data_IF_150747585286
#
_entry.id   IF_150747585286
#
_cell.length_a   1.000
_cell.length_b   1.000
_cell.length_c   1.000
_cell.angle_alpha   90.00
_cell.angle_beta   90.00
_cell.angle_gamma   90.00
#
_symmetry.space_group_name_H-M   'P 1'
#
loop_
_entity.id
_entity.type
_entity.pdbx_description
1 polymer ?
#
# COMPACT_ATOMS: atom_id res chain seq x y z
N UNK A 1 -46.59 49.07 -12.09
CA UNK A 1 -45.32 48.75 -11.54
C UNK A 1 -45.58 47.64 -10.67
N UNK A 2 -44.99 46.08 -10.68
CA UNK A 2 -45.40 44.99 -9.94
C UNK A 2 -44.74 44.12 -10.91
N UNK A 3 -43.96 43.93 -9.91
CA UNK A 3 -42.70 42.37 -10.54
C UNK A 3 -43.19 41.34 -9.26
N UNK A 4 -43.82 40.14 -9.69
CA UNK A 4 -44.12 38.82 -8.98
C UNK A 4 -42.91 37.99 -9.51
N UNK A 5 -41.82 36.86 -9.39
CA UNK A 5 -41.72 36.16 -9.27
C UNK A 5 -42.19 35.01 -9.65
N UNK A 6 -42.08 34.06 -10.76
CA UNK A 6 -42.70 32.46 -10.82
C UNK A 6 -41.80 31.67 -11.41
N UNK A 7 -41.30 30.51 -10.85
CA UNK A 7 -40.55 29.60 -11.02
C UNK A 7 -41.27 28.52 -12.37
N UNK A 8 -40.28 28.49 -13.10
CA UNK A 8 -40.74 27.39 -13.98
C UNK A 8 -39.73 26.28 -13.90
N UNK A 9 -40.42 24.78 -13.97
CA UNK A 9 -39.93 23.61 -14.29
C UNK A 9 -39.77 23.05 -15.34
N UNK A 10 -38.64 22.19 -15.67
CA UNK A 10 -38.67 21.83 -16.96
C UNK A 10 -39.92 20.72 -17.50
N UNK A 11 -40.49 20.42 -18.62
CA UNK A 11 -41.15 19.57 -19.00
C UNK A 11 -40.06 18.64 -19.77
N UNK A 12 -40.70 17.32 -19.72
CA UNK A 12 -39.82 15.89 -20.09
C UNK A 12 -40.77 16.05 -21.93
N UNK A 13 -39.99 16.23 -22.98
CA UNK A 13 -40.59 15.57 -23.85
C UNK A 13 -39.49 14.81 -24.59
N UNK A 14 -40.78 13.68 -25.18
CA UNK A 14 -40.27 12.82 -25.81
C UNK A 14 -40.59 13.10 -27.38
N UNK A 15 -39.62 12.76 -28.25
CA UNK A 15 -39.69 13.27 -29.56
C UNK A 15 -40.07 11.85 -30.05
N UNK A 16 -41.30 11.49 -30.91
CA UNK A 16 -41.39 10.77 -32.40
C UNK A 16 -40.02 10.88 -33.08
N UNK A 17 -40.13 9.45 -33.85
CA UNK A 17 -39.04 9.78 -34.99
C UNK A 17 -40.32 9.54 -36.26
N UNK A 18 -39.78 10.55 -37.39
CA UNK A 18 -40.52 10.51 -38.68
C UNK A 18 -38.42 10.37 -39.36
N UNK A 19 -39.31 9.79 -39.91
CA UNK A 19 -38.11 9.80 -41.90
C UNK A 19 -38.26 10.54 -42.61
N UNK A 20 -36.86 11.20 -43.13
CA UNK A 20 -36.71 11.68 -44.88
C UNK A 20 -35.05 12.59 -44.44
N UNK A 21 -34.64 11.76 -44.94
CA UNK A 21 -33.28 12.50 -46.62
C UNK A 21 -32.75 13.86 -46.49
N UNK A 22 -31.76 13.43 -45.46
CA UNK A 22 -30.37 14.01 -45.49
C UNK A 22 -28.92 13.07 -45.65
N UNK A 23 -28.51 13.39 -47.18
CA UNK A 23 -27.21 12.57 -47.82
C UNK A 23 -26.02 12.96 -46.83
N UNK A 24 -25.53 12.04 -45.57
CA UNK A 24 -24.11 12.19 -45.22
C UNK A 24 -23.33 11.12 -45.88
N UNK A 25 -22.00 11.87 -46.84
CA UNK A 25 -21.39 11.95 -47.47
C UNK A 25 -20.18 10.51 -46.04
N UNK A 26 -19.46 9.64 -46.19
CA UNK A 26 -19.59 9.00 -45.53
C UNK A 26 -18.02 8.91 -45.63
N UNK A 27 -17.23 10.15 -45.33
CA UNK A 27 -15.59 9.85 -45.05
C UNK A 27 -15.28 9.31 -44.18
N UNK A 28 -14.14 8.33 -43.99
CA UNK A 28 -13.41 7.42 -43.58
C UNK A 28 -12.05 7.90 -43.56
N UNK A 29 -11.65 7.97 -42.81
CA UNK A 29 -10.13 9.43 -42.07
C UNK A 29 -8.80 7.82 -42.24
N UNK A 30 -7.94 8.03 -43.06
CA UNK A 30 -7.06 7.24 -43.16
C UNK A 30 -5.70 7.63 -41.58
N UNK A 31 -5.68 6.76 -41.14
CA UNK A 31 -4.49 7.34 -40.17
C UNK A 31 -3.61 6.34 -39.75
N UNK A 32 -2.33 7.12 -39.43
CA UNK A 32 -1.10 5.54 -39.63
C UNK A 32 -1.12 5.50 -38.24
N UNK A 33 -0.73 4.33 -37.89
CA UNK A 33 -0.65 3.99 -36.03
C UNK A 33 1.45 3.40 -36.03
N UNK A 34 2.03 4.32 -35.80
CA UNK A 34 4.31 3.64 -35.94
C UNK A 34 4.11 3.66 -34.30
N UNK A 35 4.84 2.64 -34.58
CA UNK A 35 5.75 2.44 -33.58
C UNK A 35 7.07 2.71 -33.05
N UNK A 36 8.03 2.95 -31.68
CA UNK A 36 9.48 3.18 -32.15
C UNK A 36 9.90 1.77 -32.50
N UNK A 37 9.77 0.98 -32.40
CA UNK A 37 10.55 -0.22 -33.19
C UNK A 37 10.29 -0.63 -34.74
N UNK A 38 9.02 -0.18 -35.42
CA UNK A 38 8.49 -0.22 -36.63
C UNK A 38 8.21 1.37 -36.95
N UNK A 39 9.02 2.27 -37.76
CA UNK A 39 8.36 3.46 -37.87
C UNK A 39 7.84 3.56 -39.45
N UNK A 40 7.61 2.33 -40.24
CA UNK A 40 6.62 2.14 -41.18
C UNK A 40 5.21 2.61 -41.00
N UNK A 41 4.95 1.83 -39.90
CA UNK A 41 3.69 2.18 -39.09
C UNK A 41 2.47 1.59 -40.00
N UNK A 42 1.10 1.20 -39.36
CA UNK A 42 0.23 0.60 -40.08
C UNK A 42 -0.81 1.42 -40.59
N UNK A 43 -1.28 1.79 -41.74
CA UNK A 43 -2.58 2.47 -41.89
C UNK A 43 -3.48 1.96 -41.35
N UNK A 44 -5.03 2.15 -40.99
CA UNK A 44 -6.27 2.14 -40.46
C UNK A 44 -6.93 2.96 -40.74
N UNK A 45 -7.83 2.59 -41.43
CA UNK A 45 -9.48 3.81 -41.56
C UNK A 45 -10.19 3.77 -40.72
N UNK A 46 -10.37 4.98 -39.83
CA UNK A 46 -11.18 5.64 -38.79
C UNK A 46 -12.74 6.09 -39.06
N UNK A 47 -13.61 5.64 -38.78
CA UNK A 47 -15.29 6.10 -38.56
C UNK A 47 -15.72 6.15 -37.25
N UNK A 48 -15.52 7.63 -36.93
CA UNK A 48 -16.46 7.45 -35.56
C UNK A 48 -15.38 6.53 -34.00
N UNK A 49 -15.93 5.52 -33.60
CA UNK A 49 -15.70 4.59 -33.01
C UNK A 49 -14.79 3.12 -33.36
N UNK A 50 -14.99 3.15 -34.59
CA UNK A 50 -14.77 2.10 -35.26
C UNK A 50 -13.32 2.18 -36.22
N UNK A 51 -12.58 1.05 -36.14
CA UNK A 51 -10.98 1.40 -36.31
C UNK A 51 -11.25 -0.42 -37.69
N UNK A 52 -10.85 0.09 -39.04
CA UNK A 52 -10.41 -1.20 -39.52
C UNK A 52 -8.79 -0.78 -40.85
N UNK A 53 -8.76 -1.97 -40.52
CA UNK A 53 -6.71 -1.95 -41.47
C UNK A 53 -7.27 -2.36 -42.63
N UNK A 54 -6.55 -1.24 -43.42
CA UNK A 54 -6.36 -0.91 -45.27
C UNK A 54 -6.13 -2.18 -45.85
N UNK A 55 -5.99 -3.31 -45.19
CA UNK A 55 -5.61 -4.65 -45.73
C UNK A 55 -5.59 -5.73 -45.10
N UNK A 56 -5.09 -6.96 -45.81
CA UNK A 56 -5.42 -8.40 -44.81
C UNK A 56 -3.65 -8.54 -44.07
N UNK A 57 -4.18 -7.97 -42.65
CA UNK A 57 -2.94 -7.89 -41.84
C UNK A 57 -3.31 -9.10 -40.44
N UNK A 58 -2.97 -10.07 -40.23
CA UNK A 58 -3.58 -11.10 -39.55
C UNK A 58 -2.39 -11.03 -38.22
N UNK A 59 -2.58 -10.36 -36.81
CA UNK A 59 -2.21 -9.95 -35.92
C UNK A 59 -2.04 -11.15 -35.35
N UNK A 60 -0.91 -12.46 -35.20
CA UNK A 60 -0.64 -13.62 -34.65
C UNK A 60 -0.67 -13.06 -32.71
N UNK A 61 -2.21 -13.29 -32.07
CA UNK A 61 -2.69 -12.96 -30.60
C UNK A 61 -1.36 -13.70 -30.31
N UNK A 62 -0.76 -13.13 -29.59
CA UNK A 62 0.03 -13.58 -28.03
C UNK A 62 1.17 -12.52 -27.04
N UNK A 63 0.72 -11.16 -27.34
CA UNK A 63 0.89 -10.19 -26.60
C UNK A 63 -0.35 -9.05 -25.63
N UNK A 64 -0.23 -9.14 -25.05
CA UNK A 64 -1.53 -8.64 -24.27
C UNK A 64 -1.25 -7.14 -23.59
N UNK A 65 -0.19 -6.49 -23.97
CA UNK A 65 -0.26 -4.89 -23.27
C UNK A 65 -1.40 -4.12 -24.08
N UNK A 66 -1.55 -3.28 -23.39
CA UNK A 66 -1.74 -1.76 -23.89
C UNK A 66 -0.73 -0.96 -24.54
N UNK A 67 -1.57 -0.65 -25.71
CA UNK A 67 -0.53 0.20 -26.80
C UNK A 67 -1.32 2.04 -26.23
N UNK A 68 -0.30 2.89 -25.88
CA UNK A 68 -0.59 4.31 -26.48
C UNK A 68 -0.49 5.14 -27.55
N UNK A 69 -1.79 5.01 -28.53
CA UNK A 69 -1.77 6.69 -29.37
C UNK A 69 -2.23 7.21 -29.59
N UNK A 70 -1.36 8.35 -29.89
CA UNK A 70 -1.85 9.78 -30.30
C UNK A 70 -2.37 9.64 -31.62
N UNK A 71 -3.97 10.84 -31.94
CA UNK A 71 -4.43 10.69 -32.30
C UNK A 71 -4.02 11.72 -33.22
N UNK A 72 -3.71 12.54 -33.80
CA UNK A 72 -4.00 13.84 -34.68
C UNK A 72 -5.30 13.90 -36.15
N UNK A 73 -5.94 14.97 -35.63
CA UNK A 73 -6.91 15.10 -36.40
C UNK A 73 -7.20 16.67 -37.09
N UNK A 74 -6.76 17.24 -38.60
CA UNK A 74 -7.16 18.37 -38.59
C UNK A 74 -7.48 19.85 -37.64
N UNK A 75 -8.59 19.28 -36.52
CA UNK A 75 -9.31 20.40 -35.83
C UNK A 75 -8.56 20.39 -34.35
N UNK A 76 -7.70 18.84 -34.11
CA UNK A 76 -7.05 19.12 -33.02
C UNK A 76 -5.71 18.58 -33.01
N UNK A 77 -4.67 19.42 -33.32
CA UNK A 77 -3.22 19.18 -33.68
C UNK A 77 -2.18 18.45 -32.48
N UNK A 78 -2.69 19.27 -31.36
CA UNK A 78 -2.36 18.78 -29.94
C UNK A 78 -2.55 17.06 -29.68
N UNK A 79 -3.38 16.43 -30.85
CA UNK A 79 -3.66 14.87 -30.61
C UNK A 79 -4.75 14.37 -29.44
N UNK A 80 -5.28 13.34 -29.28
CA UNK A 80 -6.04 12.44 -28.62
C UNK A 80 -5.53 11.40 -27.99
N UNK A 81 -4.80 11.53 -26.77
CA UNK A 81 -4.07 10.12 -26.57
C UNK A 81 -5.58 8.82 -25.87
N UNK A 82 -5.00 7.72 -27.04
CA UNK A 82 -6.34 6.89 -26.71
C UNK A 82 -5.48 5.25 -26.56
N UNK A 83 -6.02 4.56 -25.72
CA UNK A 83 -5.20 3.63 -24.81
C UNK A 83 -6.11 2.25 -25.97
N UNK A 84 -5.48 1.35 -26.55
CA UNK A 84 -5.63 0.46 -27.28
C UNK A 84 -5.22 -1.01 -26.97
N UNK A 85 -5.70 -1.87 -26.94
CA UNK A 85 -5.47 -3.30 -26.58
C UNK A 85 -6.38 -4.18 -27.18
N UNK A 86 -5.89 -5.33 -28.44
CA UNK A 86 -6.53 -5.85 -29.47
C UNK A 86 -7.82 -5.22 -29.84
N UNK A 87 -8.88 -5.80 -29.85
CA UNK A 87 -9.92 -5.01 -30.62
C UNK A 87 -10.55 -4.03 -29.60
N UNK A 88 -10.20 -3.12 -28.27
CA UNK A 88 -10.87 -2.73 -27.51
C UNK A 88 -10.49 -1.55 -27.51
N UNK A 89 -10.73 -0.07 -27.17
CA UNK A 89 -10.65 1.08 -26.81
C UNK A 89 -11.06 1.73 -25.87
N UNK A 90 -10.32 2.39 -25.00
CA UNK A 90 -10.55 3.36 -24.11
C UNK A 90 -10.12 4.94 -23.94
N UNK A 91 -11.09 5.66 -24.10
CA UNK A 91 -11.15 6.85 -24.08
C UNK A 91 -10.58 7.59 -23.02
N UNK A 92 -9.90 7.98 -22.42
CA UNK A 92 -9.28 8.75 -21.11
C UNK A 92 -9.95 9.63 -21.31
N UNK A 93 -11.11 10.57 -20.60
CA UNK A 93 -11.40 11.83 -20.54
C UNK A 93 -10.45 12.44 -19.48
N UNK A 94 -9.12 12.97 -19.96
CA UNK A 94 -7.99 14.23 -19.70
C UNK A 94 -9.28 15.37 -19.13
N UNK A 95 -9.85 15.34 -18.02
CA UNK A 95 -9.94 16.39 -17.11
C UNK A 95 -8.46 16.88 -17.21
N UNK A 96 -7.90 17.71 -17.77
CA UNK A 96 -6.67 18.50 -17.92
C UNK A 96 -7.00 20.37 -17.70
N UNK A 97 -7.90 20.21 -16.96
CA UNK A 97 -8.45 21.61 -16.05
C UNK A 97 -7.66 22.19 -15.07
N UNK A 98 -6.13 21.63 -15.03
CA UNK A 98 -5.26 21.85 -14.44
C UNK A 98 -4.02 22.58 -15.19
N UNK A 99 -3.68 23.74 -16.24
CA UNK A 99 -2.46 24.33 -16.16
C UNK A 99 -2.42 24.80 -14.58
N UNK A 100 -1.69 24.06 -14.40
CA UNK A 100 -0.20 24.28 -13.46
C UNK A 100 1.06 24.84 -14.05
N UNK A 101 0.38 26.25 -14.14
CA UNK A 101 2.20 27.04 -14.62
C UNK A 101 2.59 26.75 -14.37
N UNK A 102 3.80 25.90 -14.39
CA UNK A 102 5.14 25.84 -13.82
C UNK A 102 5.35 27.29 -14.30
N UNK A 103 5.54 28.06 -13.51
CA UNK A 103 6.42 29.62 -14.37
C UNK A 103 7.68 28.82 -13.52
N UNK A 104 8.85 29.44 -15.18
CA UNK A 104 9.75 28.70 -15.47
C UNK A 104 10.59 29.05 -14.11
N UNK A 105 11.64 28.87 -13.34
CA UNK A 105 12.33 29.32 -12.68
C UNK A 105 13.00 30.48 -12.78
N UNK A 106 12.36 31.78 -12.60
CA UNK A 106 12.86 33.18 -13.62
C UNK A 106 13.92 32.83 -13.21
N UNK A 107 15.57 32.43 -14.03
CA UNK A 107 16.60 33.05 -13.95
C UNK A 107 16.71 34.07 -13.88
N UNK A 108 17.22 34.88 -12.39
CA UNK A 108 17.58 35.96 -11.98
C UNK A 108 19.02 36.08 -11.98
N UNK A 109 19.25 36.71 -13.09
CA UNK A 109 20.65 37.01 -13.77
C UNK A 109 21.35 37.69 -12.78
N UNK A 110 21.58 37.17 -11.78
CA UNK A 110 22.46 37.83 -10.94
C UNK A 110 23.79 38.48 -11.55
N UNK A 111 23.69 39.67 -11.95
CA UNK A 111 25.11 40.08 -12.34
C UNK A 111 25.95 40.36 -11.66
N UNK A 112 26.34 39.41 -10.36
CA UNK A 112 27.21 39.71 -9.49
C UNK A 112 28.41 39.00 -9.77
N UNK A 113 29.28 39.28 -9.53
CA UNK A 113 30.93 38.26 -9.92
C UNK A 113 31.25 37.62 -9.28
N UNK A 114 31.65 36.21 -9.77
CA UNK A 114 32.21 34.94 -9.47
C UNK A 114 31.79 35.09 -8.00
N UNK A 115 32.83 36.06 -7.47
CA UNK A 115 33.16 35.79 -6.10
C UNK A 115 32.37 36.93 -4.84
N UNK A 116 31.31 37.22 -5.47
CA UNK A 116 29.80 38.05 -4.44
C UNK A 116 28.71 37.42 -4.13
N UNK A 117 28.89 36.05 -3.55
CA UNK A 117 27.85 35.66 -2.91
C UNK A 117 28.12 36.34 -1.54
N UNK A 118 26.73 36.60 -0.86
CA UNK A 118 26.68 37.38 0.30
C UNK A 118 26.73 36.34 1.32
N UNK A 119 27.92 36.30 2.10
CA UNK A 119 27.78 35.57 2.97
C UNK A 119 26.95 35.35 3.85
N UNK A 120 26.53 34.42 4.01
CA UNK A 120 25.46 34.18 4.59
C UNK A 120 25.74 34.12 6.47
N UNK A 121 25.24 35.13 7.18
CA UNK A 121 25.13 35.49 8.36
C UNK A 121 24.42 35.18 9.65
N UNK A 122 23.48 34.09 9.33
CA UNK A 122 23.26 33.40 10.23
C UNK A 122 23.60 33.30 11.44
N UNK A 123 23.41 33.46 12.85
CA UNK A 123 23.90 32.91 14.11
C UNK A 123 23.02 31.87 14.11
N UNK A 124 22.95 31.08 14.06
CA UNK A 124 22.39 29.74 13.92
C UNK A 124 23.38 29.09 12.97
N UNK A 125 24.17 29.49 12.44
CA UNK A 125 25.28 28.73 11.77
C UNK A 125 26.44 29.01 12.42
N UNK A 126 26.53 29.66 13.60
CA UNK A 126 27.83 30.10 14.29
C UNK A 126 27.62 29.11 16.06
N UNK A 127 26.43 28.56 16.05
CA UNK A 127 26.16 27.36 16.98
C UNK A 127 26.50 26.15 16.80
N UNK A 128 27.42 25.44 17.57
CA UNK A 128 28.06 23.90 17.90
C UNK A 128 26.57 23.14 17.44
N UNK A 129 27.36 21.66 16.20
CA UNK A 129 25.93 21.22 15.48
C UNK A 129 24.90 20.65 16.24
N UNK A 130 25.26 20.44 17.64
CA UNK A 130 24.52 19.97 18.63
C UNK A 130 23.15 20.41 19.43
N UNK A 131 23.54 21.77 19.33
CA UNK A 131 22.22 22.69 19.55
C UNK A 131 21.61 23.32 18.63
N UNK A 132 22.23 23.25 17.36
CA UNK A 132 21.13 23.41 15.80
C UNK A 132 20.12 21.96 15.74
N UNK A 133 20.73 20.86 16.49
CA UNK A 133 20.09 19.81 15.88
C UNK A 133 18.97 19.62 17.53
N UNK A 134 19.37 20.08 18.79
CA UNK A 134 18.24 20.51 19.79
C UNK A 134 17.43 21.27 18.91
N UNK A 135 17.79 22.40 18.85
CA UNK A 135 16.62 23.49 17.62
C UNK A 135 15.84 23.19 16.85
N UNK A 136 16.32 22.19 16.24
CA UNK A 136 15.63 21.81 14.87
C UNK A 136 14.56 20.62 15.37
N UNK A 137 14.99 19.51 16.61
CA UNK A 137 14.18 18.86 17.08
C UNK A 137 12.88 19.09 17.91
N UNK A 138 13.22 20.64 18.19
CA UNK A 138 11.92 22.11 18.68
C UNK A 138 11.03 22.12 18.02
N UNK A 139 11.54 21.91 16.36
CA UNK A 139 10.49 22.44 15.32
C UNK A 139 9.23 21.49 14.92
N UNK A 140 7.79 21.76 15.75
CA UNK A 140 7.35 20.93 15.96
C UNK A 140 6.47 20.97 14.36
N UNK A 141 6.70 21.61 13.55
CA UNK A 141 5.94 21.08 11.81
C UNK A 141 7.11 20.64 11.40
N UNK A 142 6.71 19.48 10.22
CA UNK A 142 7.71 18.88 9.21
C UNK A 142 7.58 19.74 8.45
N UNK A 143 6.48 20.97 7.99
CA UNK A 143 6.73 21.77 6.68
C UNK A 143 7.81 23.35 7.03
N UNK A 144 7.58 23.88 8.53
CA UNK A 144 9.09 24.39 8.73
C UNK A 144 10.45 23.49 8.39
N UNK A 145 10.80 22.27 9.11
CA UNK A 145 12.17 21.55 8.41
C UNK A 145 11.73 21.62 7.12
N UNK A 146 11.08 21.17 6.53
CA UNK A 146 11.46 21.46 5.19
C UNK A 146 11.99 22.68 4.41
N UNK A 147 11.59 23.62 5.07
CA UNK A 147 11.54 25.28 4.84
C UNK A 147 13.07 25.44 5.08
N UNK A 148 13.32 25.15 6.51
CA UNK A 148 15.02 24.80 7.16
C UNK A 148 15.61 24.50 6.27
N UNK A 149 15.41 22.87 5.71
CA UNK A 149 16.26 22.28 5.22
C UNK A 149 16.28 22.85 3.72
N UNK A 150 15.68 24.17 3.39
CA UNK A 150 15.78 24.78 1.34
C UNK A 150 16.51 25.98 2.40
N UNK A 151 17.04 26.62 3.37
CA UNK A 151 17.46 27.90 3.58
C UNK A 151 19.06 27.75 3.13
N UNK A 152 20.18 26.70 3.62
CA UNK A 152 20.56 26.73 3.45
C UNK A 152 21.72 25.05 3.60
N UNK A 153 22.65 24.92 2.79
CA UNK A 153 23.27 23.92 3.27
C UNK A 153 23.76 22.60 4.47
N UNK A 154 24.68 23.97 4.94
CA UNK A 154 24.49 23.33 6.49
C UNK A 154 23.26 22.88 7.27
N UNK A 155 22.17 23.87 7.51
CA UNK A 155 20.82 23.27 7.86
C UNK A 155 19.84 22.36 7.43
N UNK A 156 20.47 22.32 5.66
CA UNK A 156 20.04 20.83 5.37
C UNK A 156 20.62 19.42 5.93
N UNK A 157 22.10 19.67 5.66
CA UNK A 157 22.30 18.42 6.10
C UNK A 157 21.71 17.78 7.84
N UNK A 158 21.51 19.37 8.32
CA UNK A 158 20.84 18.86 10.17
C UNK A 158 19.53 18.09 9.75
N UNK A 159 18.73 19.28 8.98
CA UNK A 159 17.00 19.15 9.16
C UNK A 159 16.76 17.82 8.24
N UNK A 160 17.33 17.23 7.32
CA UNK A 160 17.31 16.46 6.46
C UNK A 160 16.67 14.83 7.32
N UNK A 161 17.77 14.30 8.43
CA UNK A 161 17.61 13.36 8.96
C UNK A 161 15.79 13.48 9.68
N UNK A 162 15.77 14.85 10.28
CA UNK A 162 14.45 15.11 11.23
C UNK A 162 12.83 14.72 10.12
N UNK A 163 13.28 15.31 8.91
CA UNK A 163 12.54 14.97 7.99
C UNK A 163 12.33 13.69 6.98
N UNK A 164 13.53 12.76 7.17
CA UNK A 164 12.91 11.55 6.29
C UNK A 164 13.50 10.65 8.04
N UNK A 165 13.57 10.74 8.69
CA UNK A 165 13.42 9.83 9.83
C UNK A 165 12.09 9.35 10.29
N UNK A 166 11.20 9.66 10.02
CA UNK A 166 9.99 9.17 9.76
C UNK A 166 9.41 9.40 9.32
N UNK A 167 9.17 8.50 8.07
CA UNK A 167 7.99 8.36 7.03
C UNK A 167 6.93 7.53 7.06
N UNK A 168 6.18 8.43 6.39
CA UNK A 168 4.78 7.87 6.78
C UNK A 168 3.66 7.94 5.26
N UNK A 169 3.46 6.69 4.87
CA UNK A 169 3.06 6.74 3.41
C UNK A 169 1.44 6.08 3.40
N UNK A 170 0.35 6.87 2.37
CA UNK A 170 -0.90 6.34 2.54
C UNK A 170 -0.80 5.99 0.98
N UNK A 171 -0.76 4.95 0.66
CA UNK A 171 -0.18 4.58 -0.62
C UNK A 171 -2.13 3.94 -1.15
N UNK A 172 -2.70 4.62 -0.07
CA UNK A 172 -4.21 4.24 -0.47
C UNK A 172 -5.04 5.38 -1.45
N UNK A 173 -4.03 6.39 -1.38
CA UNK A 173 -4.25 7.48 -2.60
C UNK A 173 -3.28 7.29 -3.97
N UNK A 174 -3.83 7.33 -4.71
CA UNK A 174 -3.68 7.15 -6.18
C UNK A 174 -2.15 7.93 -6.49
N UNK A 175 -2.44 9.28 -6.00
CA UNK A 175 -1.26 10.45 -5.71
C UNK A 175 0.21 9.99 -5.12
N UNK A 176 0.00 8.82 -4.03
CA UNK A 176 1.19 8.32 -3.90
C UNK A 176 1.90 7.58 -4.37
N UNK A 177 1.49 6.92 -4.55
CA UNK A 177 2.20 5.36 -5.58
C UNK A 177 3.29 6.13 -6.53
N UNK A 178 2.56 7.15 -7.14
CA UNK A 178 3.63 7.70 -7.99
C UNK A 178 4.84 8.38 -7.58
N UNK A 179 4.44 9.12 -6.62
CA UNK A 179 5.30 9.19 -5.20
C UNK A 179 6.48 8.25 -4.72
N UNK A 180 5.82 6.94 -4.61
CA UNK A 180 6.58 5.57 -4.37
C UNK A 180 7.48 5.26 -4.75
N UNK A 181 6.52 5.39 -6.35
CA UNK A 181 7.53 4.92 -7.71
C UNK A 181 8.41 5.98 -8.37
N UNK A 182 8.05 7.59 -7.87
CA UNK A 182 9.63 8.23 -8.02
C UNK A 182 10.54 8.54 -6.61
N UNK A 183 10.12 7.59 -5.75
CA UNK A 183 11.59 7.48 -5.19
C UNK A 183 12.01 6.45 -5.01
N UNK A 184 11.72 5.20 -5.70
CA UNK A 184 11.67 4.00 -5.86
C UNK A 184 13.04 3.88 -7.47
N UNK A 185 12.03 4.71 -8.29
CA UNK A 185 13.11 4.80 -9.66
C UNK A 185 14.35 5.49 -9.28
N UNK A 186 13.90 6.71 -8.84
CA UNK A 186 15.38 7.82 -8.76
C UNK A 186 16.42 7.14 -7.21
N UNK A 187 17.21 6.86 -8.30
CA UNK A 187 18.59 6.34 -7.00
C UNK A 187 18.72 7.20 -6.24
N UNK A 188 18.00 8.41 -6.01
CA UNK A 188 17.98 9.33 -5.00
C UNK A 188 17.63 8.91 -3.47
N UNK A 189 16.87 7.78 -3.88
CA UNK A 189 16.28 7.06 -2.14
C UNK A 189 17.15 6.91 -1.34
N UNK A 190 18.21 6.04 -2.33
CA UNK A 190 20.02 5.68 -2.09
C UNK A 190 20.37 6.48 -0.88
N UNK A 191 20.14 7.80 -1.31
CA UNK A 191 20.88 8.77 -0.49
C UNK A 191 19.76 9.41 1.23
N UNK A 192 18.90 9.17 0.95
CA UNK A 192 17.73 9.57 2.00
C UNK A 192 17.26 7.87 3.09
N UNK A 193 17.46 6.80 2.52
CA UNK A 193 17.13 5.36 2.86
C UNK A 193 18.03 5.26 3.90
N UNK A 194 19.78 5.03 4.59
CA UNK A 194 20.46 5.63 5.27
C UNK A 194 19.54 6.80 6.70
N UNK A 195 18.60 7.75 6.60
CA UNK A 195 18.47 8.86 7.41
C UNK A 195 17.01 7.94 7.97
N UNK A 196 16.10 7.07 7.21
CA UNK A 196 14.81 6.33 8.35
C UNK A 196 14.97 5.35 8.58
N UNK A 197 13.96 5.64 9.85
CA UNK A 197 14.09 4.86 10.73
C UNK A 197 12.87 4.64 11.57
N UNK A 198 11.71 4.99 11.53
CA UNK A 198 10.66 4.63 11.56
C UNK A 198 9.56 4.77 10.00
N UNK A 199 9.49 3.88 9.62
CA UNK A 199 8.01 3.43 8.93
C UNK A 199 6.30 3.08 8.71
N UNK A 200 5.63 4.15 8.50
CA UNK A 200 4.78 3.73 8.74
C UNK A 200 3.73 3.84 6.96
N UNK A 201 3.51 2.79 6.68
CA UNK A 201 2.52 2.51 5.39
C UNK A 201 1.11 2.07 5.48
N UNK A 202 -0.17 2.73 4.95
CA UNK A 202 -1.12 1.75 4.59
C UNK A 202 -0.97 1.52 2.64
N UNK A 203 -1.36 0.42 2.62
CA UNK A 203 -0.79 -0.15 1.30
C UNK A 203 -2.61 -0.60 0.76
N UNK A 204 -3.09 0.10 -0.30
CA UNK A 204 -4.47 -0.13 -0.60
C UNK A 204 -4.75 -0.72 -2.27
N UNK A 205 -3.48 -0.42 -2.49
CA UNK A 205 -4.05 -1.09 -3.91
C UNK A 205 -2.67 -2.19 -5.01
N UNK A 206 -3.14 -2.78 -6.07
CA UNK A 206 -2.42 -3.17 -6.82
C UNK A 206 -1.13 -2.78 -7.68
N UNK A 207 0.26 -3.51 -6.51
CA UNK A 207 1.38 -2.84 -6.92
C UNK A 207 1.92 -2.41 -5.82
N UNK A 208 1.22 -2.02 -4.79
CA UNK A 208 1.82 -1.14 -3.35
C UNK A 208 2.77 -2.26 -2.86
N UNK A 209 2.65 -3.76 -3.00
CA UNK A 209 3.46 -4.70 -2.12
C UNK A 209 4.82 -4.67 -2.67
N UNK A 210 5.18 -4.37 -4.25
CA UNK A 210 6.65 -4.55 -4.64
C UNK A 210 7.43 -3.32 -4.54
N UNK A 211 6.63 -1.69 -4.29
CA UNK A 211 6.97 -0.58 -3.49
C UNK A 211 7.34 -0.98 -1.81
N UNK A 212 6.53 -1.54 -1.25
CA UNK A 212 6.56 -1.56 0.17
C UNK A 212 7.88 -2.75 0.21
N UNK A 213 8.10 -3.66 -0.20
CA UNK A 213 9.13 -4.45 -0.16
C UNK A 213 10.32 -3.81 -0.78
N UNK A 214 10.41 -2.85 -1.77
CA UNK A 214 11.54 -2.27 -2.34
C UNK A 214 11.95 -0.98 -1.54
N UNK A 215 11.21 -0.26 -0.85
CA UNK A 215 11.54 0.54 0.31
C UNK A 215 11.86 -0.03 1.65
N UNK A 216 11.53 -0.93 2.07
CA UNK A 216 12.12 -1.82 3.27
C UNK A 216 13.52 -2.25 3.06
N UNK A 217 13.97 -2.90 1.74
CA UNK A 217 15.21 -3.62 1.25
C UNK A 217 15.97 -2.42 1.11
N UNK A 218 15.71 -1.31 0.76
CA UNK A 218 16.62 0.08 0.74
C UNK A 218 16.86 0.87 1.68
N UNK A 219 16.28 0.53 3.01
CA UNK A 219 16.20 1.34 4.18
C UNK A 219 16.81 0.48 5.49
N UNK A 220 18.10 -0.08 5.66
CA UNK A 220 18.67 -0.81 6.48
C UNK A 220 19.23 -0.16 7.81
N UNK A 221 18.50 1.14 8.03
CA UNK A 221 18.69 1.69 9.34
C UNK A 221 17.26 2.11 9.96
N UNK A 222 15.91 1.04 9.56
CA UNK A 222 14.74 1.13 10.33
C UNK A 222 14.57 0.12 10.94
N UNK A 223 14.09 0.92 12.12
CA UNK A 223 13.99 0.19 13.66
C UNK A 223 12.29 0.22 14.31
N UNK A 224 11.47 0.47 13.72
CA UNK A 224 10.05 0.17 13.51
C UNK A 224 9.57 0.40 12.21
N UNK A 225 8.79 -0.64 11.83
CA UNK A 225 7.76 -1.12 10.61
C UNK A 225 6.64 -1.14 11.11
N UNK A 226 5.46 0.03 10.49
CA UNK A 226 3.80 -0.72 10.75
C UNK A 226 3.50 -0.53 9.08
N UNK A 227 2.63 -1.96 8.90
CA UNK A 227 2.07 -1.81 7.80
C UNK A 227 0.94 -2.30 8.02
N UNK A 228 -0.63 -1.82 7.16
CA UNK A 228 -1.21 -1.95 7.15
C UNK A 228 -2.08 -2.17 5.94
N UNK A 229 -2.63 -3.36 5.49
CA UNK A 229 -3.03 -3.59 3.78
C UNK A 229 -4.24 -3.12 3.74
N UNK A 230 -4.66 -2.73 3.08
CA UNK A 230 -6.59 -3.06 2.48
C UNK A 230 -6.40 -4.28 1.18
N UNK A 231 -7.18 -5.05 1.46
CA UNK A 231 -7.06 -6.14 0.79
C UNK A 231 -8.17 -5.82 0.08
N UNK A 232 -8.32 -5.88 -1.41
CA UNK A 232 -9.75 -5.61 -2.16
C UNK A 232 -9.93 -7.06 -2.68
N UNK A 233 -10.86 -7.50 -2.84
CA UNK A 233 -10.94 -8.85 -3.76
C UNK A 233 -12.05 -8.67 -4.27
N UNK A 234 -12.55 -7.48 -4.80
CA UNK A 234 -13.61 -6.50 -5.56
C UNK A 234 -13.36 -7.18 -7.09
N UNK A 235 -14.19 -8.01 -7.71
CA UNK A 235 -13.97 -8.29 -9.00
C UNK A 235 -13.17 -9.13 -9.43
N UNK A 236 -13.25 -9.99 -9.72
CA UNK A 236 -12.15 -11.34 -10.14
C UNK A 236 -11.56 -10.94 -11.55
N UNK A 237 -12.56 -9.90 -12.77
CA UNK A 237 -12.56 -10.04 -13.84
C UNK A 237 -11.71 -8.78 -14.54
N UNK A 238 -11.08 -8.11 -13.03
CA UNK A 238 -10.38 -6.51 -13.66
C UNK A 238 -9.16 -5.86 -12.77
N UNK A 239 -9.00 -6.74 -11.50
CA UNK A 239 -8.23 -6.23 -10.54
C UNK A 239 -6.91 -7.76 -10.58
N UNK A 240 -5.75 -7.08 -10.54
CA UNK A 240 -5.04 -8.11 -9.63
C UNK A 240 -5.43 -8.31 -8.41
N UNK A 241 -5.63 -9.59 -7.71
CA UNK A 241 -5.40 -10.12 -6.87
C UNK A 241 -4.53 -9.20 -5.70
N UNK A 242 -4.91 -8.67 -4.55
CA UNK A 242 -3.71 -8.20 -4.05
C UNK A 242 -3.66 -9.63 -2.60
N UNK A 243 -2.64 -9.69 -3.17
CA UNK A 243 -2.53 -11.09 -1.45
C UNK A 243 -0.83 -10.47 -1.03
N UNK A 244 -0.99 -10.48 0.42
CA UNK A 244 0.18 -10.82 0.98
C UNK A 244 1.52 -12.29 0.95
N UNK A 245 2.30 -11.82 -0.20
CA UNK A 245 3.33 -12.85 -0.43
C UNK A 245 4.29 -12.83 0.57
N UNK A 246 3.90 -13.73 1.85
CA UNK A 246 4.47 -13.47 3.64
C UNK A 246 6.71 -13.73 3.28
N UNK A 247 6.75 -14.64 2.05
CA UNK A 247 7.90 -15.43 1.84
C UNK A 247 8.48 -13.58 1.19
N UNK A 248 8.26 -13.26 0.36
CA UNK A 248 8.55 -11.81 -0.15
C UNK A 248 8.80 -10.72 0.98
N UNK A 249 7.44 -10.67 1.98
CA UNK A 249 8.04 -9.75 3.17
C UNK A 249 9.30 -10.49 3.95
N UNK A 250 9.01 -11.67 4.00
CA UNK A 250 10.56 -12.27 5.20
C UNK A 250 11.33 -11.72 4.27
N UNK A 251 11.66 -12.08 2.75
CA UNK A 251 13.04 -11.53 2.12
C UNK A 251 13.20 -10.41 2.67
N UNK A 252 12.49 -9.33 2.43
CA UNK A 252 12.64 -7.79 2.29
C UNK A 252 13.39 -7.64 3.83
N UNK A 253 12.52 -8.20 5.18
CA UNK A 253 12.92 -7.76 6.51
C UNK A 253 14.36 -7.93 7.03
N UNK A 254 14.72 -9.13 6.13
CA UNK A 254 16.35 -9.54 6.19
C UNK A 254 17.61 -8.45 5.69
N UNK A 255 16.88 -7.16 5.27
CA UNK A 255 17.56 -6.04 5.22
C UNK A 255 17.79 -5.08 6.71
N UNK A 256 16.75 -5.48 7.60
CA UNK A 256 16.63 -4.97 8.77
C UNK A 256 17.08 -5.69 9.60
N UNK A 257 17.16 -6.94 9.42
CA UNK A 257 17.47 -7.57 10.47
C UNK A 257 18.28 -7.39 11.78
N UNK A 258 19.27 -6.20 11.40
CA UNK A 258 20.11 -5.85 12.71
C UNK A 258 19.92 -4.72 13.14
N UNK A 259 18.73 -3.67 12.45
CA UNK A 259 18.04 -2.91 12.89
C UNK A 259 16.58 -2.67 13.69
N UNK A 260 15.67 -3.51 13.08
CA UNK A 260 14.25 -3.37 13.40
C UNK A 260 14.30 -4.20 14.47
N UNK A 261 13.84 -3.35 15.47
CA UNK A 261 13.18 -3.15 16.69
C UNK A 261 11.55 -3.62 17.30
N UNK A 262 11.04 -3.02 16.54
CA UNK A 262 9.06 -3.07 16.22
C UNK A 262 8.51 -3.57 15.41
N UNK A 263 8.02 -4.54 14.75
CA UNK A 263 7.29 -4.66 14.02
C UNK A 263 5.72 -4.90 13.94
N UNK A 264 4.58 -4.13 13.09
CA UNK A 264 3.43 -4.05 13.07
C UNK A 264 3.14 -4.35 11.71
N UNK A 265 2.05 -5.66 11.09
CA UNK A 265 1.41 -5.85 10.56
C UNK A 265 0.28 -5.97 10.74
N UNK A 266 -0.77 -5.19 9.96
CA UNK A 266 -2.24 -5.55 9.85
C UNK A 266 -2.76 -5.76 8.26
N UNK A 267 -4.20 -6.09 8.07
CA UNK A 267 -4.90 -5.77 7.38
C UNK A 267 -6.48 -5.37 7.24
N UNK A 268 -7.12 -4.53 6.94
CA UNK A 268 -8.32 -4.80 6.18
C UNK A 268 -8.71 -5.60 5.12
N UNK A 269 -9.58 -6.49 4.99
CA UNK A 269 -10.33 -7.25 3.60
C UNK A 269 -11.49 -6.61 3.71
N UNK A 270 -11.62 -6.37 2.10
CA UNK A 270 -13.06 -5.82 1.59
C UNK A 270 -13.16 -7.24 0.49
N UNK A 271 -14.70 -7.31 0.61
CA UNK A 271 -15.39 -8.25 -0.33
C UNK A 271 -16.73 -7.70 -0.44
N UNK A 272 -17.69 -7.59 -1.86
CA UNK A 272 -18.67 -7.17 -2.35
C UNK A 272 -19.65 -8.28 -1.82
N UNK A 273 -19.55 -9.32 -2.26
CA UNK A 273 -20.64 -10.71 -2.46
C UNK A 273 -20.14 -11.70 -1.17
N UNK A 274 -19.43 -11.06 -0.08
CA UNK A 274 -19.68 -11.56 1.45
C UNK A 274 -18.43 -13.24 1.52
N UNK A 275 -18.42 -13.53 -0.13
CA UNK A 275 -17.67 -14.60 -0.51
C UNK A 275 -16.52 -14.37 -0.84
N UNK A 276 -14.96 -14.48 -0.33
CA UNK A 276 -13.84 -14.16 -0.69
C UNK A 276 -13.00 -15.38 -1.94
N UNK A 277 -12.59 -15.08 -2.48
CA UNK A 277 -12.30 -15.61 -3.78
C UNK A 277 -10.92 -16.30 -3.75
N UNK A 278 -9.68 -15.78 -2.97
CA UNK A 278 -8.76 -16.39 -2.95
C UNK A 278 -7.84 -16.03 -0.93
N UNK A 279 -6.82 -16.37 -0.72
CA UNK A 279 -6.28 -16.36 0.48
C UNK A 279 -5.97 -14.97 0.53
N UNK A 280 -5.67 -14.71 1.50
CA UNK A 280 -4.96 -13.26 1.94
C UNK A 280 -3.89 -13.22 1.81
N UNK A 281 -3.41 -14.34 2.59
CA UNK A 281 -2.00 -14.75 2.33
C UNK A 281 -1.29 -15.42 1.56
N UNK A 282 -0.25 -15.47 1.20
CA UNK A 282 0.55 -17.10 0.52
C UNK A 282 1.89 -16.95 1.09
N UNK A 283 2.22 -18.17 1.22
CA UNK A 283 3.12 -18.95 2.30
C UNK A 283 3.53 -18.49 3.73
N UNK A 284 4.73 -18.48 4.13
CA UNK A 284 4.93 -18.05 5.55
C UNK A 284 5.60 -16.62 5.59
N UNK A 285 5.86 -16.31 6.64
CA UNK A 285 6.84 -14.72 7.17
C UNK A 285 7.37 -15.28 8.27
N UNK A 286 9.03 -15.92 8.10
CA UNK A 286 9.60 -16.07 8.84
C UNK A 286 10.29 -14.94 9.68
N UNK A 287 10.73 -14.47 11.22
CA UNK A 287 11.06 -13.52 11.46
C UNK A 287 12.23 -13.76 12.56
N UNK A 288 12.56 -15.08 12.22
CA UNK A 288 13.62 -15.56 12.94
C UNK A 288 15.23 -14.83 12.18
N UNK A 289 15.63 -14.45 11.66
CA UNK A 289 16.31 -13.70 11.30
C UNK A 289 16.48 -12.12 11.89
N UNK A 290 15.68 -11.87 12.44
CA UNK A 290 15.54 -10.58 12.76
C UNK A 290 15.76 -10.24 14.43
N UNK A 291 17.09 -10.68 14.61
CA UNK A 291 17.60 -10.69 15.97
C UNK A 291 17.67 -9.45 16.79
N UNK A 292 17.55 -8.50 16.30
CA UNK A 292 17.30 -6.98 17.02
C UNK A 292 15.63 -6.82 17.38
N UNK A 293 14.49 -8.00 17.17
CA UNK A 293 13.37 -7.50 16.89
C UNK A 293 12.45 -8.15 18.35
N UNK A 294 12.19 -7.22 19.17
CA UNK A 294 11.66 -7.19 20.44
C UNK A 294 9.85 -7.17 20.75
N UNK A 295 9.00 -6.53 19.69
CA UNK A 295 7.92 -6.29 19.57
C UNK A 295 7.87 -6.87 18.10
N UNK A 296 6.59 -7.61 17.97
CA UNK A 296 5.72 -8.15 17.16
C UNK A 296 4.47 -8.33 17.13
N UNK A 297 3.42 -6.92 16.16
CA UNK A 297 2.02 -7.76 16.28
C UNK A 297 2.24 -8.25 14.58
N UNK A 298 1.47 -9.42 14.27
CA UNK A 298 1.63 -9.72 13.31
C UNK A 298 0.28 -10.70 12.99
N UNK A 299 -0.53 -10.41 11.85
CA UNK A 299 -1.02 -11.77 11.82
C UNK A 299 -1.26 -12.96 12.09
N UNK A 300 -1.96 -14.10 12.35
CA UNK A 300 -1.56 -15.23 12.44
C UNK A 300 -1.29 -15.95 10.82
N UNK A 301 -2.00 -15.55 10.14
CA UNK A 301 -1.77 -15.94 8.83
C UNK A 301 -0.76 -15.54 7.85
N UNK A 302 -0.47 -14.09 8.13
CA UNK A 302 0.62 -13.49 7.74
C UNK A 302 1.91 -15.05 7.86
N UNK A 303 1.77 -14.63 9.97
CA UNK A 303 3.41 -15.51 10.55
C UNK A 303 3.03 -17.14 9.71
N UNK A 304 2.13 -17.81 9.60
CA UNK A 304 2.29 -19.37 9.20
C UNK A 304 1.58 -19.81 8.26
N UNK A 305 1.18 -18.96 7.03
CA UNK A 305 0.28 -19.21 6.24
C UNK A 305 -1.00 -19.90 6.28
N UNK A 306 -1.94 -19.74 4.80
CA UNK A 306 -3.22 -20.21 5.40
C UNK A 306 -3.79 -21.68 5.21
N UNK A 307 -2.39 -23.14 5.21
CA UNK A 307 -2.55 -24.25 5.25
C UNK A 307 -1.75 -24.48 5.88
N UNK A 308 -2.48 -25.44 7.41
CA UNK A 308 -2.07 -26.30 8.19
C UNK A 308 -1.11 -27.18 8.47
N UNK A 309 -1.11 -27.52 7.18
CA UNK A 309 -0.06 -29.25 6.95
C UNK A 309 1.30 -28.76 6.39
N UNK A 310 1.09 -27.44 6.10
CA UNK A 310 2.42 -26.98 5.54
C UNK A 310 3.44 -26.07 6.35
N UNK A 311 2.30 -26.13 7.20
CA UNK A 311 2.30 -24.50 8.42
C UNK A 311 3.75 -24.50 9.51
N UNK A 312 4.44 -24.05 9.40
CA UNK A 312 6.44 -24.37 10.36
C UNK A 312 5.61 -24.19 11.73
N UNK A 313 7.16 -24.47 12.38
CA UNK A 313 6.59 -24.57 13.51
C UNK A 313 6.86 -23.04 14.40
N UNK A 314 6.56 -22.88 15.73
CA UNK A 314 6.31 -21.11 16.07
C UNK A 314 7.99 -20.91 16.22
N UNK A 315 8.83 -21.94 16.84
CA UNK A 315 10.26 -22.50 16.83
C UNK A 315 10.68 -21.82 16.17
N UNK A 316 10.17 -21.97 14.51
CA UNK A 316 10.95 -21.75 13.45
C UNK A 316 11.16 -20.48 13.12
N UNK A 317 9.68 -19.92 13.42
CA UNK A 317 9.62 -18.62 12.75
C UNK A 317 10.06 -16.87 13.49
N UNK A 318 10.30 -17.74 15.10
CA UNK A 318 9.87 -16.52 16.04
C UNK A 318 12.12 -16.26 16.29
N UNK A 319 12.47 -14.89 16.24
CA UNK A 319 13.57 -14.83 16.58
C UNK A 319 14.10 -14.48 17.93
N UNK A 320 15.20 -14.85 18.64
CA UNK A 320 15.50 -15.28 19.78
C UNK A 320 15.55 -14.29 21.11
N UNK A 321 15.69 -12.93 20.52
CA UNK A 321 15.42 -11.70 21.28
C UNK A 321 13.99 -10.75 21.21
N UNK A 322 12.81 -11.58 21.08
CA UNK A 322 11.64 -11.49 20.86
C UNK A 322 10.46 -10.98 22.36
N UNK A 323 10.21 -9.99 22.72
CA UNK A 323 9.89 -10.29 23.97
C UNK A 323 8.49 -10.07 24.26
N UNK A 324 7.65 -9.32 23.33
CA UNK A 324 6.75 -9.35 23.02
C UNK A 324 6.13 -9.92 21.47
N UNK A 325 5.28 -10.62 21.85
CA UNK A 325 4.37 -11.41 20.61
C UNK A 325 2.77 -11.05 20.59
N UNK A 326 2.26 -10.16 19.57
CA UNK A 326 1.03 -9.73 19.33
C UNK A 326 0.82 -10.97 17.63
N UNK A 327 -0.56 -11.86 18.06
CA UNK A 327 -1.05 -12.28 17.21
C UNK A 327 -2.61 -11.90 16.80
N UNK A 328 -3.41 -11.53 15.63
CA UNK A 328 -4.46 -11.08 15.88
C UNK A 328 -4.74 -12.56 14.42
N UNK A 329 -6.71 -12.25 14.87
CA UNK A 329 -7.21 -13.37 13.78
C UNK A 329 -8.07 -13.06 12.63
N UNK A 330 -7.39 -11.92 12.26
CA UNK A 330 -7.70 -10.96 11.00
C UNK A 330 -8.57 -12.12 9.79
N UNK A 331 -8.83 -13.00 9.84
CA UNK A 331 -9.27 -14.15 8.88
C UNK A 331 -9.87 -14.98 8.96
N UNK A 332 -10.29 -15.04 10.31
CA UNK A 332 -10.84 -16.33 11.16
C UNK A 332 -12.42 -17.28 10.45
N UNK A 333 -13.36 -15.95 9.24
CA UNK A 333 -14.14 -16.50 8.32
C UNK A 333 -14.46 -16.68 7.46
N UNK A 334 -13.42 -17.50 6.88
CA UNK A 334 -13.38 -17.74 6.01
C UNK A 334 -12.96 -19.31 5.82
N UNK A 335 -14.17 -19.66 5.21
CA UNK A 335 -14.31 -21.41 5.22
C UNK A 335 -13.74 -22.29 4.77
N UNK A 336 -12.94 -21.67 3.51
CA UNK A 336 -11.50 -22.45 2.52
C UNK A 336 -9.99 -22.42 3.55
N UNK A 337 -9.98 -21.68 4.63
CA UNK A 337 -8.59 -21.79 5.30
C UNK A 337 -8.65 -23.14 6.21
N UNK A 338 -7.96 -23.54 6.45
CA UNK A 338 -7.76 -25.14 7.22
C UNK A 338 -7.89 -24.73 8.61
N UNK A 339 -7.60 -23.41 9.56
CA UNK A 339 -7.03 -23.78 10.60
C UNK A 339 -8.33 -23.47 11.62
N UNK A 340 -8.62 -24.57 12.72
CA UNK A 340 -9.53 -24.07 13.30
C UNK A 340 -8.90 -23.89 14.54
N UNK A 341 -9.57 -23.35 15.90
CA UNK A 341 -9.49 -22.99 17.02
C UNK A 341 -8.25 -23.98 17.82
N UNK A 342 -8.68 -25.29 17.63
CA UNK A 342 -7.96 -26.53 18.31
C UNK A 342 -6.35 -26.47 17.64
N UNK A 343 -6.24 -26.51 16.37
CA UNK A 343 -5.06 -26.48 15.55
C UNK A 343 -4.43 -24.98 15.57
N UNK A 344 -4.65 -23.78 15.89
CA UNK A 344 -4.11 -22.89 15.84
C UNK A 344 -3.51 -22.62 17.24
N UNK A 345 -4.65 -23.56 18.72
CA UNK A 345 -4.00 -23.56 20.07
C UNK A 345 -2.79 -24.97 20.01
N UNK A 346 -3.14 -25.89 19.34
CA UNK A 346 -2.20 -27.25 18.73
C UNK A 346 -0.60 -26.40 18.41
N UNK A 347 -0.54 -25.56 17.86
CA UNK A 347 0.48 -24.84 17.70
C UNK A 347 1.14 -24.07 18.72
N UNK A 348 0.56 -23.33 19.26
CA UNK A 348 0.78 -22.68 20.40
C UNK A 348 1.54 -23.49 21.71
N UNK A 349 0.62 -24.78 21.63
CA UNK A 349 0.73 -25.76 22.94
C UNK A 349 2.00 -26.36 22.33
N UNK A 350 2.48 -26.82 21.20
CA UNK A 350 3.82 -27.30 20.42
C UNK A 350 4.96 -26.69 21.04
N UNK A 351 4.52 -25.57 21.09
CA UNK A 351 5.72 -24.46 21.31
C UNK A 351 5.81 -23.99 23.22
N UNK A 352 4.81 -23.44 23.61
CA UNK A 352 4.67 -23.39 24.54
C UNK A 352 4.83 -24.69 25.92
N UNK A 353 3.93 -25.75 25.63
CA UNK A 353 3.77 -26.95 26.43
C UNK A 353 5.54 -27.36 26.04
N UNK A 354 5.96 -27.74 24.98
CA UNK A 354 7.19 -28.06 25.08
C UNK A 354 8.25 -27.78 25.73
N UNK A 355 8.16 -26.46 26.32
CA UNK A 355 9.25 -25.11 26.16
C UNK A 355 9.74 -24.88 25.32
N UNK A 356 9.88 -25.10 23.97
CA UNK A 356 10.62 -24.53 23.05
C UNK A 356 10.86 -23.01 23.15
N UNK A 357 9.72 -22.07 23.43
CA UNK A 357 10.19 -20.93 23.41
C UNK A 357 11.52 -20.65 24.45
N UNK A 358 12.01 -21.81 25.45
CA UNK A 358 12.58 -21.76 26.53
C UNK A 358 14.04 -21.08 25.81
N UNK A 359 14.40 -21.89 24.73
CA UNK A 359 15.76 -22.12 24.00
C UNK A 359 15.79 -21.23 23.13
N UNK A 360 14.29 -21.44 22.13
CA UNK A 360 14.12 -20.27 21.05
C UNK A 360 14.10 -18.61 20.70
N UNK A 361 13.20 -18.69 21.99
CA UNK A 361 13.39 -17.19 22.46
C UNK A 361 13.17 -16.90 23.84
N UNK A 362 14.14 -17.44 24.50
CA UNK A 362 14.38 -16.76 25.84
C UNK A 362 13.63 -15.52 26.39
N UNK A 363 13.84 -14.87 25.50
CA UNK A 363 13.53 -13.64 26.43
C UNK A 363 11.87 -13.17 25.81
N UNK A 364 10.84 -13.93 25.32
CA UNK A 364 9.80 -13.67 25.47
C UNK A 364 9.48 -13.49 26.81
N UNK A 365 7.96 -12.11 27.12
CA UNK A 365 7.64 -12.14 28.15
C UNK A 365 6.12 -12.00 27.86
N UNK A 366 5.69 -11.79 26.88
CA UNK A 366 4.21 -11.58 26.91
C UNK A 366 3.64 -12.06 25.45
N UNK A 367 2.86 -13.18 25.44
CA UNK A 367 2.11 -13.33 24.35
C UNK A 367 0.67 -12.37 24.49
N UNK A 368 0.11 -12.00 23.17
CA UNK A 368 -1.32 -10.66 23.01
C UNK A 368 -1.81 -11.75 21.95
N UNK A 369 -3.01 -11.88 22.27
CA UNK A 369 -3.41 -12.91 21.26
C UNK A 369 -5.02 -11.69 21.27
N UNK A 370 -5.44 -11.29 19.99
CA UNK A 370 -6.38 -10.74 19.34
C UNK A 370 -7.51 -11.70 18.60
N UNK A 371 -8.57 -11.30 19.42
CA UNK A 371 -9.84 -11.95 19.37
C UNK A 371 -10.91 -10.82 18.66
N UNK A 372 -10.48 -10.05 17.80
CA UNK A 372 -11.46 -8.87 17.54
C UNK A 372 -12.41 -9.13 16.60
N UNK A 373 -11.62 -10.15 15.84
CA UNK A 373 -12.84 -10.57 14.71
C UNK A 373 -13.83 -11.75 14.67
N UNK A 374 -12.87 -12.74 15.46
CA UNK A 374 -13.91 -14.12 16.22
C UNK A 374 -15.06 -13.61 16.93
N UNK A 375 -15.25 -12.85 17.86
CA UNK A 375 -16.52 -12.28 18.42
C UNK A 375 -17.43 -11.21 17.30
N UNK A 376 -17.17 -11.21 16.46
CA UNK A 376 -18.37 -10.17 15.57
C UNK A 376 -18.64 -11.14 14.61
N UNK A 377 -18.76 -12.57 13.99
CA UNK A 377 -18.86 -13.44 13.32
C UNK A 377 -19.85 -14.45 14.03
N UNK A 378 -21.25 -14.29 13.80
CA UNK A 378 -22.32 -15.02 15.34
C UNK A 378 -22.32 -16.59 15.08
N UNK A 379 -21.32 -17.07 14.17
CA UNK A 379 -20.73 -18.69 14.22
C UNK A 379 -21.58 -19.15 15.35
N UNK A 380 -22.00 -20.03 15.16
CA UNK A 380 -22.67 -21.05 16.10
C UNK A 380 -21.35 -21.57 17.38
N UNK A 381 -21.19 -20.14 18.41
CA UNK A 381 -19.99 -20.04 19.09
C UNK A 381 -19.58 -21.28 20.07
N UNK A 382 -20.62 -22.85 20.00
CA UNK A 382 -20.09 -23.65 20.71
C UNK A 382 -19.04 -25.04 19.66
N UNK A 383 -18.76 -24.24 18.58
CA UNK A 383 -17.54 -24.75 18.04
C UNK A 383 -16.56 -24.71 17.87
N UNK A 384 -16.06 -23.08 18.11
CA UNK A 384 -14.73 -22.47 17.57
C UNK A 384 -14.05 -22.65 18.70
N UNK A 385 -13.83 -23.30 19.80
CA UNK A 385 -13.36 -23.68 20.44
C UNK A 385 -12.28 -22.51 21.38
N UNK A 386 -12.58 -20.95 21.00
CA UNK A 386 -12.01 -20.01 21.79
C UNK A 386 -12.70 -19.10 22.55
N UNK A 387 -13.81 -20.26 23.13
CA UNK A 387 -14.49 -18.99 24.58
C UNK A 387 -13.69 -18.83 25.66
N UNK A 388 -13.76 -17.55 26.49
CA UNK A 388 -13.65 -17.32 27.56
C UNK A 388 -13.12 -18.82 28.69
N UNK A 389 -14.02 -19.76 28.60
CA UNK A 389 -14.18 -20.75 29.96
C UNK A 389 -12.79 -21.79 28.52
N UNK A 390 -12.50 -21.71 27.31
CA UNK A 390 -12.24 -22.76 26.69
C UNK A 390 -10.90 -22.65 26.58
N UNK A 391 -10.48 -22.18 24.81
CA UNK A 391 -9.51 -21.52 24.67
C UNK A 391 -8.41 -20.55 24.95
N UNK A 392 -9.36 -19.79 25.58
CA UNK A 392 -8.73 -18.33 25.90
C UNK A 392 -8.15 -19.08 27.34
N UNK A 393 -9.11 -19.55 28.07
CA UNK A 393 -8.30 -20.25 29.63
C UNK A 393 -7.59 -21.09 29.47
N UNK A 394 -7.35 -21.76 28.50
CA UNK A 394 -6.59 -22.78 28.03
C UNK A 394 -4.81 -22.35 27.83
N UNK A 395 -5.16 -20.78 27.13
CA UNK A 395 -3.80 -20.30 26.45
C UNK A 395 -3.60 -19.38 27.98
N UNK A 396 -4.23 -19.09 28.87
CA UNK A 396 -3.78 -18.44 29.85
C UNK A 396 -2.90 -18.78 30.79
N UNK A 397 -3.82 -20.50 31.14
CA UNK A 397 -3.15 -21.15 31.79
C UNK A 397 -1.62 -21.76 31.50
N UNK A 398 -1.64 -22.16 30.23
CA UNK A 398 -0.80 -22.16 29.81
C UNK A 398 0.53 -21.56 29.76
N UNK A 399 0.13 -20.19 29.67
CA UNK A 399 1.20 -19.02 29.97
C UNK A 399 1.58 -18.89 31.26
N UNK A 400 1.09 -19.04 32.01
CA UNK A 400 0.76 -18.69 33.11
C UNK A 400 1.90 -20.09 33.91
N UNK A 401 1.88 -21.11 33.40
CA UNK A 401 2.58 -22.15 33.67
C UNK A 401 3.99 -22.07 33.02
N UNK A 402 4.14 -21.64 31.88
CA UNK A 402 5.28 -21.17 31.61
C UNK A 402 5.90 -19.41 32.15
N UNK A 403 5.16 -19.03 33.17
CA UNK A 403 5.52 -18.06 33.37
C UNK A 403 5.80 -16.77 32.68
N UNK A 404 4.74 -16.80 31.32
CA UNK A 404 5.00 -15.87 30.58
C UNK A 404 3.74 -15.02 30.40
N UNK A 405 3.48 -13.72 30.35
CA UNK A 405 2.35 -12.79 30.50
C UNK A 405 1.55 -13.38 29.14
N UNK A 406 0.18 -13.47 29.77
CA UNK A 406 -1.14 -13.58 28.62
C UNK A 406 -1.67 -12.99 28.92
N UNK A 407 -2.65 -11.87 27.86
CA UNK A 407 -3.33 -10.86 27.30
C UNK A 407 -4.10 -11.47 26.12
N UNK A 408 -5.55 -11.90 26.08
CA UNK A 408 -6.50 -11.73 25.20
C UNK A 408 -7.11 -10.70 25.08
N UNK A 409 -7.63 -9.72 23.79
CA UNK A 409 -8.38 -8.83 23.52
C UNK A 409 -9.13 -9.38 22.73
N UNK A 410 -10.29 -9.13 23.34
CA UNK A 410 -11.88 -9.43 22.77
C UNK A 410 -12.22 -7.74 21.96
N UNK A 411 -13.17 -7.71 20.98
CA UNK A 411 -13.74 -6.39 20.46
C UNK A 411 -15.05 -5.99 22.06
N UNK A 412 -14.56 -4.84 22.55
CA UNK A 412 -15.69 -4.74 23.44
C UNK A 412 -17.11 -4.07 22.35
N UNK A 413 -16.91 -4.13 21.57
CA UNK A 413 -18.47 -3.77 20.45
C UNK A 413 -19.43 -5.23 21.12
N UNK A 414 -18.96 -6.31 20.95
CA UNK A 414 -20.01 -7.29 21.49
C UNK A 414 -20.73 -7.43 22.35
N UNK A 415 -19.71 -7.19 23.61
CA UNK A 415 -20.04 -6.68 25.51
C UNK A 415 -20.98 -5.82 25.41
N UNK A 416 -21.48 -4.46 24.46
CA UNK A 416 -22.55 -3.69 24.50
C UNK A 416 -23.72 -3.88 23.83
N UNK A 417 -23.32 -5.09 22.80
CA UNK A 417 -24.76 -5.60 21.95
C UNK A 417 -25.62 -6.41 23.11
N UNK A 418 -24.89 -7.18 23.99
CA UNK A 418 -25.45 -8.22 24.88
C UNK A 418 -26.35 -8.07 26.02
N UNK A 419 -25.79 -7.13 26.58
CA UNK A 419 -26.34 -6.44 27.78
C UNK A 419 -27.29 -5.47 27.81
N UNK A 420 -27.98 -5.30 26.69
CA UNK A 420 -29.27 -4.09 26.60
C UNK A 420 -30.44 -4.58 26.13
N UNK A 421 -30.60 -5.98 26.11
CA UNK A 421 -31.66 -6.75 26.25
C UNK A 421 -32.02 -7.54 27.92
#
# INVERSE_FOLDING_TARGET
MGSSHNKVRPEVYQAKSDENSMQEQDEWLCATIASRSDPAGVRVMVRGDEIRPQSNVSFNNQQEDWHYVTIKDQHNPDGRLVEVRGNQIRQRKCSVDSKVHYSPLRQIDYKGGPDSRPTQASRLLTLPNELVELIVEFVNTRQDISRLSRSCRALRAIALPFLFGNISIDASRRCCLSLMRTISELGNYQRFAPMVRTFELCASENGSDTLVLGLIQTAPRLTRINIHYKIDQHNHNRCRITQIVAEDLSAALINVKDTLVHLRITYDRRCDNDEFSFDVTTGHCSLQPLHRLRDADIPFFVLFGPWQEIAPTLADLLPCNLRTLRFGDDDWCDDRISWDGDSMMEKILDYLGDKAWKWKTPHLKKVIYSLNTFDDINIDYDQAGWTEVGGEQKLRQLCSENGVQCEVIRSQFFYKMLNQE
#
